data_IF_325682375263
#
_entry.id   IF_325682375263
#
_cell.length_a   1.000
_cell.length_b   1.000
_cell.length_c   1.000
_cell.angle_alpha   90.00
_cell.angle_beta   90.00
_cell.angle_gamma   90.00
#
_symmetry.space_group_name_H-M   'P 1'
#
loop_
_entity.id
_entity.type
_entity.pdbx_description
1 polymer ?
#
# COMPACT_ATOMS: atom_id res chain seq x y z
N UNK A 1 -11.15 1.13 12.75
CA UNK A 1 -10.07 1.21 12.55
C UNK A 1 -10.07 2.67 12.57
N UNK A 2 -8.66 3.22 13.06
CA UNK A 2 -8.30 4.57 13.09
C UNK A 2 -7.82 5.06 11.98
N UNK A 3 -7.70 6.27 11.23
CA UNK A 3 -6.73 6.24 10.02
C UNK A 3 -5.56 7.20 10.46
N UNK A 4 -4.48 6.07 10.82
CA UNK A 4 -3.20 6.43 11.09
C UNK A 4 -1.95 6.88 10.28
N UNK A 5 -2.37 7.08 8.77
CA UNK A 5 -1.81 7.12 7.59
C UNK A 5 -1.45 8.61 7.54
N UNK A 6 -2.88 9.70 7.82
CA UNK A 6 -2.82 10.63 7.57
C UNK A 6 -1.93 11.41 8.71
N UNK A 7 -2.30 10.96 9.86
CA UNK A 7 -1.45 11.07 11.06
C UNK A 7 -0.38 11.43 10.94
N UNK A 8 0.26 10.04 10.39
CA UNK A 8 1.98 10.12 10.51
C UNK A 8 2.62 11.05 8.95
N UNK A 9 1.66 10.41 7.91
CA UNK A 9 2.51 11.36 6.87
C UNK A 9 2.11 13.08 7.16
N UNK A 10 1.30 13.52 7.88
CA UNK A 10 1.20 14.89 8.03
C UNK A 10 2.66 15.26 9.05
N UNK A 11 2.88 14.58 10.16
CA UNK A 11 4.14 14.80 10.61
C UNK A 11 5.19 14.26 10.46
N UNK A 12 5.42 13.87 9.13
CA UNK A 12 6.66 13.67 8.72
C UNK A 12 6.60 13.79 6.83
N UNK A 13 7.00 14.75 6.82
CA UNK A 13 6.71 15.43 5.39
C UNK A 13 7.60 15.37 4.71
N UNK A 14 8.79 14.69 5.02
CA UNK A 14 10.09 13.94 4.51
C UNK A 14 10.25 12.81 3.99
N UNK A 15 9.16 11.95 4.70
CA UNK A 15 9.50 10.49 4.60
C UNK A 15 9.38 9.75 3.55
N UNK A 16 10.06 8.77 2.89
CA UNK A 16 10.52 8.28 1.80
C UNK A 16 9.98 6.98 1.61
N UNK A 17 9.66 6.08 2.47
CA UNK A 17 9.39 5.13 2.37
C UNK A 17 8.06 5.26 3.90
N UNK A 18 7.51 4.37 3.44
CA UNK A 18 5.81 4.19 4.08
C UNK A 18 5.41 2.91 4.26
N UNK A 19 5.29 1.75 5.18
CA UNK A 19 4.77 0.89 5.20
C UNK A 19 3.66 0.09 6.37
N UNK A 20 2.94 -0.38 5.51
CA UNK A 20 1.81 -1.02 6.76
C UNK A 20 1.24 -1.50 6.81
N UNK A 21 0.05 -2.44 7.60
CA UNK A 21 -1.02 -3.44 7.49
C UNK A 21 -1.91 -2.77 6.81
N UNK A 22 -2.53 -3.51 5.78
CA UNK A 22 -3.61 -2.86 5.31
C UNK A 22 -5.02 -3.05 5.55
N UNK A 23 -5.24 -4.50 6.58
CA UNK A 23 -6.38 -5.13 7.31
C UNK A 23 -6.60 -4.73 8.63
N UNK A 24 -5.48 -3.95 9.24
CA UNK A 24 -5.68 -2.99 10.20
C UNK A 24 -5.59 -1.80 10.77
N UNK A 25 -5.33 -1.03 9.17
CA UNK A 25 -5.03 0.32 8.84
C UNK A 25 -6.53 0.82 8.03
N UNK A 26 -7.16 1.98 8.78
CA UNK A 26 -8.17 2.49 7.93
C UNK A 26 -7.54 3.60 6.84
N UNK A 27 -8.35 3.45 5.69
CA UNK A 27 -7.86 4.57 4.45
C UNK A 27 -8.25 6.17 4.86
N UNK A 28 -7.49 7.16 4.94
CA UNK A 28 -8.09 8.09 5.19
C UNK A 28 -9.05 8.58 4.17
N UNK A 29 -9.81 9.54 4.66
CA UNK A 29 -10.78 10.50 3.99
C UNK A 29 -10.30 11.37 2.98
N UNK A 30 -10.78 11.61 1.76
CA UNK A 30 -10.50 13.03 1.05
C UNK A 30 -9.78 14.30 1.87
N UNK A 31 -10.84 14.63 2.35
CA UNK A 31 -10.74 16.12 3.55
C UNK A 31 -9.57 15.51 4.39
N UNK A 32 -8.75 14.47 4.94
CA UNK A 32 -7.38 14.24 5.90
C UNK A 32 -6.61 14.67 4.98
N UNK A 33 -6.63 14.12 4.00
CA UNK A 33 -5.17 13.72 2.93
C UNK A 33 -4.18 15.44 2.42
N UNK A 34 -3.41 15.08 3.23
CA UNK A 34 -2.15 16.53 3.12
C UNK A 34 -1.21 15.81 1.61
N UNK A 35 -0.71 16.44 0.53
CA UNK A 35 0.16 15.90 -0.54
C UNK A 35 1.32 15.69 0.37
N UNK A 36 1.97 14.71 -0.17
CA UNK A 36 3.29 14.14 0.16
C UNK A 36 4.40 14.21 -1.16
N UNK A 37 4.89 15.36 -1.15
CA UNK A 37 5.79 15.33 -2.11
C UNK A 37 7.31 14.82 -1.83
N UNK A 38 7.39 13.78 -1.00
CA UNK A 38 8.45 13.11 -0.67
C UNK A 38 8.59 11.58 -0.72
N UNK A 39 7.50 11.11 -0.72
CA UNK A 39 6.67 10.02 -0.08
C UNK A 39 7.09 9.06 -2.04
N UNK A 40 8.21 8.24 -1.51
CA UNK A 40 8.79 7.52 -3.23
C UNK A 40 8.39 6.16 -2.80
N UNK A 41 7.83 5.54 -1.83
CA UNK A 41 7.80 3.91 -1.93
C UNK A 41 6.85 3.37 -0.82
N UNK A 42 5.58 2.76 -1.22
CA UNK A 42 4.78 2.21 -0.03
C UNK A 42 4.80 0.86 0.03
N UNK A 43 5.27 0.56 0.76
CA UNK A 43 5.07 -1.21 1.60
C UNK A 43 3.91 -1.81 2.30
N UNK A 44 2.80 -2.69 1.14
CA UNK A 44 1.44 -3.19 1.65
C UNK A 44 1.54 -4.01 2.57
N UNK A 45 1.57 -4.81 3.61
CA UNK A 45 1.30 -5.98 3.85
C UNK A 45 0.07 -6.79 3.93
N UNK A 46 -0.39 -7.47 3.20
CA UNK A 46 -1.52 -8.32 3.17
C UNK A 46 -1.50 -9.50 4.59
N UNK A 47 -1.58 -9.34 5.79
CA UNK A 47 -1.72 -10.53 6.86
C UNK A 47 -2.95 -11.48 6.58
N UNK A 48 -3.38 -12.03 6.86
CA UNK A 48 -4.47 -12.95 6.49
C UNK A 48 -5.44 -12.36 7.80
N UNK A 49 -6.91 -11.55 7.20
CA UNK A 49 -7.45 -11.16 8.83
C UNK A 49 -8.47 -11.25 8.52
N UNK A 50 -9.59 -12.12 9.57
CA UNK A 50 -11.08 -12.60 9.12
C UNK A 50 -12.10 -11.56 9.53
N UNK A 51 -11.48 -10.19 9.52
CA UNK A 51 -11.91 -9.08 10.21
C UNK A 51 -12.98 -8.53 9.71
N UNK A 52 -12.51 -8.60 8.32
CA UNK A 52 -12.55 -7.77 7.13
C UNK A 52 -13.79 -8.08 6.23
N UNK A 53 -15.17 -7.76 6.64
CA UNK A 53 -16.44 -8.60 6.02
C UNK A 53 -16.33 -7.90 4.20
N UNK A 54 -15.84 -7.07 4.16
CA UNK A 54 -15.89 -6.43 2.24
C UNK A 54 -14.43 -6.04 2.24
N UNK A 55 -13.91 -6.70 1.86
CA UNK A 55 -12.36 -6.64 1.73
C UNK A 55 -12.15 -5.55 0.42
N UNK A 56 -12.98 -5.44 -0.52
CA UNK A 56 -12.60 -4.79 -1.75
C UNK A 56 -13.33 -3.41 -1.29
N UNK A 57 -14.06 -3.25 -0.66
CA UNK A 57 -14.45 -1.60 -0.51
C UNK A 57 -13.75 -0.97 0.34
N UNK A 58 -12.98 -1.82 1.47
CA UNK A 58 -11.12 -1.33 2.20
C UNK A 58 -10.41 -1.33 1.33
N UNK A 59 -9.84 -2.31 0.31
CA UNK A 59 -8.92 -2.05 -0.90
C UNK A 59 -9.19 -0.69 -1.87
N UNK A 60 -10.28 -0.78 -2.45
CA UNK A 60 -10.39 -0.04 -2.98
C UNK A 60 -10.31 1.95 -2.38
N UNK A 61 -10.36 2.12 -1.20
CA UNK A 61 -10.05 3.60 -0.88
C UNK A 61 -8.33 3.34 -0.70
N UNK A 62 -7.91 2.28 -0.12
CA UNK A 62 -6.44 2.47 -0.05
C UNK A 62 -5.78 2.64 -1.92
N UNK A 63 -6.28 1.81 -2.80
CA UNK A 63 -5.80 1.99 -4.04
C UNK A 63 -6.15 3.16 -4.73
N UNK A 64 -6.91 4.09 -4.04
CA UNK A 64 -7.72 5.47 -4.45
C UNK A 64 -6.40 6.60 -4.28
N UNK A 65 -6.10 6.22 -3.07
CA UNK A 65 -5.01 7.03 -2.13
C UNK A 65 -3.79 6.94 -3.06
N UNK A 66 -3.50 5.97 -3.07
CA UNK A 66 -1.90 5.32 -3.90
C UNK A 66 -1.85 5.98 -5.24
N UNK A 67 -3.16 5.56 -6.11
CA UNK A 67 -3.12 5.94 -7.36
C UNK A 67 -3.37 7.56 -7.85
N UNK A 68 -4.17 8.18 -6.32
CA UNK A 68 -4.32 9.59 -6.37
C UNK A 68 -3.25 10.71 -6.52
N UNK A 69 -3.60 11.71 -6.89
CA UNK A 69 -2.25 12.79 -7.03
C UNK A 69 -1.68 13.42 -5.86
N UNK A 70 -2.23 12.88 -4.44
CA UNK A 70 -1.81 13.45 -3.31
C UNK A 70 -0.34 12.69 -2.73
N UNK A 71 -0.03 11.55 -3.65
CA UNK A 71 1.23 11.05 -3.19
C UNK A 71 2.42 11.14 -4.98
N UNK A 72 3.06 12.60 -5.44
CA UNK A 72 3.51 12.67 -6.76
C UNK A 72 4.81 12.57 -6.67
N UNK A 73 5.19 11.72 -5.68
CA UNK A 73 6.74 10.98 -5.83
C UNK A 73 6.61 9.55 -5.79
N UNK A 74 5.71 9.07 -5.76
CA UNK A 74 5.40 7.65 -5.20
C UNK A 74 5.57 6.79 -6.72
N UNK A 75 6.51 6.23 -6.90
CA UNK A 75 7.44 5.09 -7.58
C UNK A 75 7.15 4.10 -7.42
N UNK A 76 7.26 3.51 -6.41
CA UNK A 76 6.89 1.64 -6.21
C UNK A 76 5.57 2.26 -4.61
N UNK A 77 5.22 1.13 -5.39
CA UNK A 77 4.26 0.11 -4.26
C UNK A 77 4.98 -1.66 -3.91
N UNK A 78 5.36 -1.87 -2.83
CA UNK A 78 5.51 -3.62 -2.34
C UNK A 78 4.36 -3.99 -1.53
N UNK A 79 3.84 -5.14 -2.36
CA UNK A 79 3.29 -5.73 -1.83
C UNK A 79 3.74 -7.43 -1.24
N UNK A 80 3.68 -7.17 0.22
CA UNK A 80 4.49 -7.87 0.92
C UNK A 80 3.40 -8.85 1.68
N UNK A 81 3.85 -10.12 1.55
CA UNK A 81 2.77 -11.05 2.27
C UNK A 81 2.20 -12.19 1.36
N UNK A 82 1.13 -12.72 1.39
CA UNK A 82 -0.18 -13.34 0.30
C UNK A 82 -0.83 -12.76 -0.49
N UNK A 83 -0.30 -12.09 -1.50
CA UNK A 83 -1.57 -11.30 -2.43
C UNK A 83 -2.18 -11.99 -3.48
N UNK A 84 -1.94 -13.54 -3.74
CA UNK A 84 -2.12 -14.47 -4.96
C UNK A 84 -3.33 -14.33 -5.03
N UNK A 85 -4.21 -14.31 -4.09
CA UNK A 85 -6.24 -14.26 -3.82
C UNK A 85 -6.66 -12.69 -4.41
N UNK A 86 -6.25 -12.03 -4.08
CA UNK A 86 -6.41 -10.47 -4.51
C UNK A 86 -6.12 -10.42 -5.72
N UNK A 87 -4.43 -10.25 -6.38
CA UNK A 87 -3.98 -10.06 -7.09
C UNK A 87 -4.51 -11.23 -8.42
N UNK A 88 -5.27 -12.13 -8.56
CA UNK A 88 -6.08 -12.91 -9.25
C UNK A 88 -7.66 -12.54 -9.49
N UNK A 89 -7.89 -11.67 -8.91
CA UNK A 89 -9.18 -11.00 -8.91
C UNK A 89 -9.34 -9.88 -9.99
N UNK A 90 -10.07 -9.59 -10.96
CA UNK A 90 -10.16 -9.02 -11.84
C UNK A 90 -10.09 -7.14 -11.68
N UNK A 91 -10.46 -6.66 -10.21
CA UNK A 91 -10.96 -5.98 -9.79
C UNK A 91 -9.56 -5.35 -9.22
N UNK A 92 -8.11 -5.85 -8.93
CA UNK A 92 -7.29 -5.40 -8.97
C UNK A 92 -6.48 -4.88 -10.32
N UNK A 93 -6.95 -5.41 -11.39
CA UNK A 93 -5.95 -4.86 -12.20
C UNK A 93 -6.72 -2.98 -12.46
N UNK A 94 -8.00 -2.85 -12.09
CA UNK A 94 -8.07 -0.87 -11.52
C UNK A 94 -7.26 -0.52 -11.06
N UNK A 95 -6.42 -1.11 -9.85
CA UNK A 95 -5.61 -0.67 -8.92
C UNK A 95 -3.97 -0.66 -9.71
N UNK A 96 -3.67 -1.92 -10.48
CA UNK A 96 -2.52 -1.79 -11.27
C UNK A 96 -2.78 -0.94 -12.36
N UNK A 97 -3.48 -0.77 -13.13
CA UNK A 97 -3.49 0.40 -14.43
C UNK A 97 -3.50 2.10 -13.51
N UNK A 98 -4.20 2.16 -12.36
CA UNK A 98 -4.16 3.38 -11.26
C UNK A 98 -2.65 3.77 -11.65
N UNK A 99 -1.60 2.71 -10.79
CA UNK A 99 -0.57 2.81 -10.43
C UNK A 99 0.41 3.10 -11.73
N UNK A 100 0.08 2.01 -12.44
CA UNK A 100 0.86 1.98 -13.87
C UNK A 100 0.72 3.65 -14.92
N UNK A 101 -0.17 4.22 -14.89
CA UNK A 101 -0.57 5.29 -15.29
C UNK A 101 0.21 6.44 -15.04
N UNK A 102 0.68 6.47 -13.87
CA UNK A 102 1.45 7.43 -12.66
C UNK A 102 2.87 7.16 -13.02
N UNK A 103 3.09 5.96 -13.69
CA UNK A 103 4.82 5.45 -13.90
C UNK A 103 5.16 4.99 -12.46
N UNK A 104 4.22 4.19 -11.60
CA UNK A 104 4.83 3.97 -10.26
C UNK A 104 4.51 2.13 -10.54
N UNK A 105 5.17 1.77 -10.23
CA UNK A 105 5.80 -0.06 -10.50
C UNK A 105 5.24 -0.94 -8.69
N UNK A 106 4.55 -1.94 -9.18
CA UNK A 106 3.94 -2.92 -8.59
C UNK A 106 4.95 -4.07 -8.06
N UNK A 107 5.74 -4.20 -6.73
CA UNK A 107 6.62 -5.40 -6.50
C UNK A 107 5.74 -6.28 -5.91
N UNK A 108 5.90 -7.46 -6.10
CA UNK A 108 5.43 -8.24 -5.09
C UNK A 108 7.09 -8.99 -3.98
N UNK A 109 6.72 -8.63 -2.54
CA UNK A 109 7.81 -9.16 -1.92
C UNK A 109 7.37 -10.74 -1.51
N UNK A 110 8.21 -11.81 -2.25
CA UNK A 110 7.55 -13.22 -2.09
C UNK A 110 8.48 -13.44 -0.59
N UNK A 111 7.39 -13.97 0.43
CA UNK A 111 7.99 -14.81 1.39
C UNK A 111 9.00 -16.50 0.47
N UNK A 112 9.90 -15.60 0.80
CA UNK A 112 10.72 -17.04 -0.46
C UNK A 112 11.88 -17.34 -0.39
N UNK A 113 12.96 -15.85 -0.07
CA UNK A 113 13.94 -16.21 0.31
C UNK A 113 14.80 -15.62 1.54
N UNK A 114 14.62 -17.20 2.75
CA UNK A 114 15.61 -17.13 3.58
C UNK A 114 16.84 -16.07 3.07
N UNK A 115 17.53 -15.42 3.48
CA UNK A 115 18.94 -15.37 3.47
C UNK A 115 19.74 -16.49 4.26
N UNK A 116 19.97 -17.38 3.50
CA UNK A 116 20.98 -18.62 4.17
C UNK A 116 22.11 -18.02 5.06
N UNK A 117 21.75 -18.01 6.61
CA UNK A 117 22.91 -17.79 7.84
C UNK A 117 22.85 -19.54 7.68
N UNK A 118 23.62 -19.94 6.80
CA UNK A 118 24.44 -20.80 7.27
C UNK A 118 25.88 -20.72 7.45
N UNK A 119 26.46 -21.30 8.21
CA UNK A 119 28.33 -20.50 8.58
C UNK A 119 27.92 -19.33 9.41
N UNK A 120 28.41 -19.59 10.78
CA UNK A 120 29.03 -18.88 11.20
C UNK A 120 28.58 -19.65 13.15
#
# INVERSE_FOLDING_TARGET
MSDQIAVFLRGCPRVKFFNYFIHFTAAPTESQLVKQPSLECVGIHAFPCAIVRNVWKHLDFHFNLLAGPFLPALKRVVLHGNWQEIMADERFERFRNGLTRKGCVIEVSGEGTKPGCEHL
#
